data_IF_966537105540
#
_entry.id   IF_966537105540
#
_cell.length_a   1.000
_cell.length_b   1.000
_cell.length_c   1.000
_cell.angle_alpha   90.00
_cell.angle_beta   90.00
_cell.angle_gamma   90.00
#
_symmetry.space_group_name_H-M   'P 1'
#
loop_
_entity.id
_entity.type
_entity.pdbx_description
1 polymer ?
#
# COMPACT_ATOMS: atom_id res chain seq x y z
N UNK A 1 -4.00 27.22 21.13
CA UNK A 1 -4.52 26.00 20.42
C UNK A 1 -3.42 25.68 19.29
N UNK A 2 -2.73 24.84 19.93
CA UNK A 2 -1.82 24.01 19.39
C UNK A 2 -2.38 22.90 18.43
N UNK A 3 -2.42 23.25 17.23
CA UNK A 3 -3.13 21.99 16.27
C UNK A 3 -1.77 21.07 16.17
N UNK A 4 -1.79 19.78 16.66
CA UNK A 4 -0.68 18.77 16.29
C UNK A 4 -0.95 18.22 14.94
N UNK A 5 -0.22 18.54 14.61
CA UNK A 5 -0.48 18.08 13.21
C UNK A 5 0.16 16.19 13.28
N UNK A 6 -1.38 15.49 13.04
CA UNK A 6 -1.46 14.02 12.67
C UNK A 6 -0.24 13.83 11.54
N UNK A 7 1.00 13.55 12.31
CA UNK A 7 2.25 12.97 11.07
C UNK A 7 1.55 11.35 10.89
N UNK A 8 1.23 11.22 9.82
CA UNK A 8 0.53 9.87 9.48
C UNK A 8 1.93 9.50 8.64
N UNK A 9 2.50 8.17 8.80
CA UNK A 9 3.69 7.92 8.36
C UNK A 9 3.51 7.37 6.92
N UNK A 10 4.63 8.33 6.13
CA UNK A 10 4.91 8.58 4.80
C UNK A 10 4.87 7.61 4.34
N UNK A 11 4.91 6.17 4.72
CA UNK A 11 4.63 5.02 3.71
C UNK A 11 3.03 4.76 3.74
N UNK A 12 1.86 4.87 4.79
CA UNK A 12 0.95 5.22 4.45
C UNK A 12 0.20 5.93 3.52
N UNK A 13 0.93 7.24 3.36
CA UNK A 13 0.62 7.98 2.70
C UNK A 13 0.90 7.71 1.03
N UNK A 14 1.62 6.83 0.58
CA UNK A 14 2.37 6.14 -0.40
C UNK A 14 1.08 4.88 -0.65
N UNK A 15 0.66 4.25 0.20
CA UNK A 15 -0.05 2.98 0.12
C UNK A 15 -1.53 3.54 -0.17
N UNK A 16 -2.03 4.97 0.42
CA UNK A 16 -3.38 5.00 -0.19
C UNK A 16 -3.35 5.47 -1.90
N UNK A 17 -1.86 6.42 -2.02
CA UNK A 17 -1.51 6.76 -3.67
C UNK A 17 -1.26 5.66 -4.64
N UNK A 18 -0.97 4.67 -4.27
CA UNK A 18 -0.60 3.18 -4.63
C UNK A 18 -1.82 2.75 -4.90
N UNK A 19 -2.57 2.81 -3.77
CA UNK A 19 -4.09 1.71 -4.01
C UNK A 19 -5.02 2.52 -5.03
N UNK A 20 -5.19 4.07 -5.09
CA UNK A 20 -5.54 5.02 -5.94
C UNK A 20 -5.45 4.76 -7.44
N UNK A 21 -3.90 4.85 -7.64
CA UNK A 21 -3.20 4.58 -9.05
C UNK A 21 -3.52 3.28 -9.47
N UNK A 22 -3.53 2.42 -8.86
CA UNK A 22 -4.30 1.05 -9.15
C UNK A 22 -5.30 0.55 -9.30
N UNK A 23 -6.18 1.30 -8.26
CA UNK A 23 -8.00 1.08 -8.83
C UNK A 23 -7.82 2.00 -10.41
N UNK A 24 -7.57 3.03 -10.52
CA UNK A 24 -8.03 4.11 -11.72
C UNK A 24 -7.03 3.29 -13.11
N UNK A 25 -5.72 2.88 -12.59
CA UNK A 25 -5.25 1.88 -13.95
C UNK A 25 -5.83 0.94 -14.10
N UNK A 26 -6.52 -0.08 -13.30
CA UNK A 26 -6.92 -1.35 -13.38
C UNK A 26 -8.41 -0.88 -14.57
N UNK A 27 -8.88 0.29 -13.80
CA UNK A 27 -10.08 0.42 -14.77
C UNK A 27 -9.95 0.98 -16.30
N UNK A 28 -8.72 1.91 -16.21
CA UNK A 28 -8.04 2.40 -17.71
C UNK A 28 -7.86 0.97 -18.47
N UNK A 29 -7.15 0.26 -18.04
CA UNK A 29 -6.82 -0.76 -18.87
C UNK A 29 -7.91 -1.51 -19.09
N UNK A 30 -8.93 -1.97 -18.46
CA UNK A 30 -10.02 -2.77 -18.86
C UNK A 30 -10.61 -2.09 -20.44
N UNK A 31 -11.05 -0.68 -19.91
CA UNK A 31 -11.83 0.49 -21.05
C UNK A 31 -11.32 0.81 -21.87
N UNK A 32 -9.50 0.65 -22.23
CA UNK A 32 -8.70 1.35 -23.26
C UNK A 32 -8.49 -0.02 -24.62
N UNK A 33 -9.15 -0.96 -24.57
CA UNK A 33 -8.88 -2.27 -25.13
C UNK A 33 -7.39 -2.59 -25.84
N UNK A 34 -6.59 -2.42 -25.16
CA UNK A 34 -5.27 -2.84 -25.18
C UNK A 34 -4.78 -4.00 -25.33
N UNK A 35 -3.47 -3.63 -26.14
CA UNK A 35 -3.42 -5.29 -27.24
C UNK A 35 -2.92 -5.62 -25.99
N UNK A 36 -2.78 -7.19 -26.40
CA UNK A 36 -2.58 -8.33 -25.09
C UNK A 36 -1.22 -8.46 -24.66
N UNK A 37 -0.34 -7.35 -25.57
CA UNK A 37 1.38 -7.89 -24.71
C UNK A 37 1.12 -6.20 -23.90
N UNK A 38 0.50 -5.26 -23.48
CA UNK A 38 0.20 -4.06 -23.00
C UNK A 38 -0.47 -4.59 -21.81
N UNK A 39 -1.55 -5.07 -22.32
CA UNK A 39 -2.89 -5.16 -21.35
C UNK A 39 -2.19 -6.20 -20.00
N UNK A 40 -1.91 -7.54 -20.42
CA UNK A 40 -1.36 -8.46 -18.97
C UNK A 40 -0.36 -7.44 -18.45
N UNK A 41 0.91 -7.28 -18.66
CA UNK A 41 1.86 -6.85 -18.21
C UNK A 41 0.74 -5.18 -17.04
N UNK A 42 0.26 -4.18 -17.46
CA UNK A 42 -0.19 -3.36 -16.86
C UNK A 42 -1.44 -3.45 -15.90
N UNK A 43 -2.11 -4.88 -16.24
CA UNK A 43 -2.76 -5.07 -14.88
C UNK A 43 -2.24 -6.18 -14.08
N UNK A 44 -1.04 -6.47 -14.45
CA UNK A 44 0.04 -7.35 -13.34
C UNK A 44 0.33 -5.70 -12.33
N UNK A 45 0.93 -5.17 -13.08
CA UNK A 45 1.44 -3.65 -12.15
C UNK A 45 0.31 -3.21 -11.21
N UNK A 46 -0.77 -2.84 -12.08
CA UNK A 46 -1.89 -2.07 -11.67
C UNK A 46 -2.60 -2.81 -10.37
N UNK A 47 -2.48 -4.21 -10.41
CA UNK A 47 -3.11 -5.08 -9.52
C UNK A 47 -1.65 -5.28 -7.93
N UNK A 48 -0.59 -4.93 -8.46
CA UNK A 48 0.39 -5.29 -7.81
C UNK A 48 0.17 -3.72 -6.40
N UNK A 49 0.09 -2.72 -7.63
CA UNK A 49 -0.50 -1.39 -6.66
C UNK A 49 -1.60 -1.69 -5.73
N UNK A 50 -2.60 -2.12 -5.81
CA UNK A 50 -3.76 -2.43 -5.24
C UNK A 50 -3.44 -3.14 -4.03
N UNK A 51 -2.32 -4.50 -4.09
CA UNK A 51 -2.27 -5.24 -3.31
C UNK A 51 -1.58 -4.82 -2.34
N UNK A 52 -0.38 -4.31 -2.57
CA UNK A 52 0.30 -3.34 -1.64
C UNK A 52 0.15 -2.07 -0.77
N UNK A 53 -1.14 -1.56 -1.87
CA UNK A 53 -2.13 0.07 -0.98
C UNK A 53 -2.82 -1.08 0.14
N UNK A 54 -3.13 -2.23 0.08
CA UNK A 54 -4.27 -2.93 1.07
C UNK A 54 -3.40 -3.53 2.27
N UNK A 55 -1.90 -4.37 1.27
CA UNK A 55 -1.65 -4.88 2.56
C UNK A 55 -0.96 -3.85 3.60
N UNK A 56 -0.37 -2.65 3.05
CA UNK A 56 0.16 -1.40 4.17
C UNK A 56 -0.81 -0.82 5.58
N UNK A 57 -2.27 -0.68 4.72
CA UNK A 57 -3.48 -0.43 5.23
C UNK A 57 -3.73 -1.10 6.43
N UNK A 58 -3.67 -2.66 5.77
CA UNK A 58 -3.66 -3.93 7.31
C UNK A 58 -2.33 -4.27 7.82
N UNK A 59 -1.66 -3.98 7.77
CA UNK A 59 -0.10 -3.55 8.68
C UNK A 59 -0.05 -2.55 9.71
N UNK A 60 -0.66 -1.42 9.13
CA UNK A 60 -0.99 -0.29 9.66
C UNK A 60 -2.44 0.24 10.38
N UNK A 61 -2.83 -0.30 10.54
CA UNK A 61 -4.79 -0.21 11.00
C UNK A 61 -4.71 1.30 11.87
N UNK A 62 -5.25 2.04 11.24
CA UNK A 62 -5.42 3.28 11.65
C UNK A 62 -5.43 3.30 13.75
N UNK A 63 -4.68 4.05 14.03
CA UNK A 63 -4.56 4.00 15.26
C UNK A 63 -5.48 4.85 15.71
N UNK A 64 -6.66 4.59 16.28
CA UNK A 64 -7.45 5.42 16.95
C UNK A 64 -6.70 5.77 18.27
N UNK A 65 -6.36 7.04 18.46
CA UNK A 65 -5.90 8.03 18.94
C UNK A 65 -6.28 7.21 20.95
N UNK A 66 -5.09 6.55 21.37
CA UNK A 66 -5.48 5.96 22.48
C UNK A 66 -6.34 7.23 23.23
N UNK A 67 -7.96 7.12 24.13
CA UNK A 67 -8.57 8.06 24.54
C UNK A 67 -7.14 8.59 25.85
N UNK A 68 -7.22 9.81 25.27
CA UNK A 68 -6.50 10.93 26.70
C UNK A 68 -6.77 9.89 27.55
N UNK A 69 -6.05 9.23 28.81
CA UNK A 69 -5.78 8.85 29.98
C UNK A 69 -4.79 7.73 30.65
N UNK A 70 -3.97 7.67 29.64
CA UNK A 70 -3.30 6.47 30.21
C UNK A 70 -1.85 7.37 30.35
N UNK A 71 -1.51 8.36 31.61
CA UNK A 71 -0.31 8.65 31.86
C UNK A 71 0.59 7.69 32.52
N UNK A 72 1.64 7.28 31.85
CA UNK A 72 2.91 7.65 32.90
C UNK A 72 3.07 5.94 33.14
N UNK A 73 4.64 6.15 31.92
CA UNK A 73 5.53 4.55 32.52
C UNK A 73 6.23 3.67 31.76
N UNK A 74 6.97 4.16 30.75
CA UNK A 74 8.34 3.86 29.98
C UNK A 74 8.30 4.03 28.74
N UNK A 75 9.35 5.28 29.22
CA UNK A 75 10.66 4.94 27.85
C UNK A 75 9.40 5.68 26.02
N UNK A 76 8.91 6.44 25.98
CA UNK A 76 8.12 6.72 24.85
C UNK A 76 8.67 7.22 23.62
N UNK A 77 10.07 6.74 23.33
CA UNK A 77 10.33 6.58 21.95
C UNK A 77 9.55 5.39 21.15
N UNK A 78 9.24 4.72 21.64
CA UNK A 78 8.94 3.28 21.17
C UNK A 78 6.60 3.46 20.96
N UNK A 79 6.48 4.39 20.95
CA UNK A 79 4.98 4.50 21.12
C UNK A 79 4.66 4.56 19.89
N UNK A 80 5.36 5.36 19.02
CA UNK A 80 5.07 5.26 17.48
C UNK A 80 5.44 4.69 16.30
N UNK A 81 5.32 3.12 16.45
CA UNK A 81 5.77 2.25 15.40
C UNK A 81 5.39 0.61 16.00
N UNK A 82 4.23 0.72 16.30
CA UNK A 82 3.53 -0.86 17.07
C UNK A 82 2.80 -1.02 15.33
N UNK A 83 3.77 -1.62 14.41
CA UNK A 83 3.52 -2.44 13.27
C UNK A 83 2.26 -3.51 13.65
N UNK A 84 1.05 -3.68 13.52
CA UNK A 84 0.35 -5.16 13.72
C UNK A 84 0.90 -5.67 12.67
N UNK A 85 1.70 -6.70 12.78
CA UNK A 85 2.40 -7.26 11.79
C UNK A 85 1.30 -8.27 11.59
N UNK A 86 0.27 -8.35 11.00
CA UNK A 86 -0.34 -8.85 9.71
C UNK A 86 -0.02 -9.62 9.01
N UNK A 87 0.46 -11.07 9.34
CA UNK A 87 0.97 -11.45 8.24
C UNK A 87 0.33 -12.32 6.91
N UNK A 88 -1.30 -11.78 6.80
CA UNK A 88 -1.98 -10.82 5.68
C UNK A 88 -1.14 -10.16 4.80
N UNK A 89 -0.80 -8.84 5.80
CA UNK A 89 -0.68 -7.34 5.39
C UNK A 89 0.68 -7.82 4.52
N UNK A 90 1.96 -8.20 5.24
CA UNK A 90 3.31 -8.80 4.45
C UNK A 90 3.07 -9.47 3.33
N UNK A 91 1.87 -10.72 3.58
CA UNK A 91 1.78 -11.49 2.40
C UNK A 91 1.96 -10.85 1.04
N UNK A 92 0.54 -9.70 1.40
CA UNK A 92 0.38 -8.77 0.00
C UNK A 92 0.83 -8.02 -0.35
N UNK A 93 2.21 -7.64 0.32
CA UNK A 93 3.19 -6.99 0.20
C UNK A 93 4.73 -7.27 -0.53
N UNK A 94 4.43 -8.85 -0.43
CA UNK A 94 5.64 -9.76 -1.13
C UNK A 94 4.76 -9.80 -2.04
N UNK A 95 3.37 -10.57 -2.46
CA UNK A 95 2.76 -11.01 -3.62
C UNK A 95 2.83 -9.02 -4.70
N UNK A 96 2.33 -8.39 -3.74
CA UNK A 96 2.55 -6.81 -4.38
C UNK A 96 4.15 -6.55 -5.48
N UNK A 97 5.09 -6.57 -4.82
CA UNK A 97 6.28 -6.74 -5.46
C UNK A 97 7.11 -7.92 -6.50
N UNK A 98 6.36 -8.53 -5.98
CA UNK A 98 6.13 -9.61 -7.50
C UNK A 98 5.39 -9.67 -8.65
N UNK A 99 4.11 -8.79 -8.57
CA UNK A 99 3.31 -8.64 -9.75
C UNK A 99 3.98 -7.55 -10.10
N UNK A 100 4.53 -6.34 -9.83
CA UNK A 100 4.85 -5.09 -10.19
C UNK A 100 5.93 -5.42 -10.93
N UNK A 101 7.29 -6.18 -10.43
CA UNK A 101 8.35 -6.63 -11.26
C UNK A 101 8.21 -7.36 -12.39
N UNK A 102 6.78 -8.78 -11.96
CA UNK A 102 6.89 -9.13 -13.11
C UNK A 102 6.28 -8.41 -14.27
N UNK A 103 5.23 -7.65 -13.97
CA UNK A 103 4.50 -6.54 -14.59
C UNK A 103 5.54 -5.79 -15.66
N UNK A 104 6.31 -5.19 -15.23
CA UNK A 104 8.09 -3.93 -15.63
C UNK A 104 8.22 -5.57 -16.67
N UNK A 105 9.41 -6.40 -16.05
CA UNK A 105 9.39 -7.57 -16.94
C UNK A 105 9.28 -7.74 -18.53
N UNK A 106 7.64 -8.00 -17.94
CA UNK A 106 6.65 -8.55 -19.51
C UNK A 106 6.56 -7.26 -20.40
N UNK A 107 6.79 -5.92 -19.39
CA UNK A 107 6.68 -4.87 -20.43
C UNK A 107 7.85 -4.59 -21.04
N UNK A 108 8.79 -5.08 -20.54
CA UNK A 108 10.61 -4.53 -21.36
C UNK A 108 11.06 -6.01 -22.04
N UNK A 109 10.36 -6.75 -21.32
CA UNK A 109 10.80 -8.00 -22.74
C UNK A 109 9.59 -8.87 -22.88
N UNK A 110 8.81 -8.21 -23.83
CA UNK A 110 7.64 -8.91 -24.31
C UNK A 110 8.30 -9.99 -25.40
N UNK A 111 8.29 -11.06 -25.00
CA UNK A 111 8.64 -12.07 -25.86
C UNK A 111 8.32 -13.43 -25.13
#
# INVERSE_FOLDING_TARGET
MNTIARKYPPLFIIAFLALAIGLAGVIGVLLLQLPPSTFKPLLLVFSGCIAFGVGEILNHPIERIPEFGQAAGDNDENIYRRRNDCSLGNLLDIVALLLIFIGFARFLYPY
#
